data_IF_808759521337
#
_entry.id   IF_808759521337
#
_cell.length_a   1.000
_cell.length_b   1.000
_cell.length_c   1.000
_cell.angle_alpha   90.00
_cell.angle_beta   90.00
_cell.angle_gamma   90.00
#
_symmetry.space_group_name_H-M   'P 1'
#
loop_
_entity.id
_entity.type
_entity.pdbx_description
1 polymer ?
#
# COMPACT_ATOMS: atom_id res chain seq x y z
N UNK A 1 21.08 -10.96 4.12
CA UNK A 1 20.42 -10.07 4.36
C UNK A 1 21.14 -9.00 3.41
N UNK A 2 20.48 -8.27 2.28
CA UNK A 2 20.94 -7.39 1.71
C UNK A 2 20.15 -5.97 1.33
N UNK A 3 20.37 -4.88 0.29
CA UNK A 3 19.59 -4.09 0.29
C UNK A 3 18.25 -4.33 -1.11
N UNK A 4 17.09 -3.45 -0.15
CA UNK A 4 15.86 -3.53 -1.30
C UNK A 4 16.16 -2.15 -1.77
N UNK A 5 16.38 -1.99 -2.76
CA UNK A 5 16.16 -0.80 -4.06
C UNK A 5 14.98 -0.72 -4.56
N UNK A 6 14.07 0.58 -4.63
CA UNK A 6 13.21 1.22 -5.32
C UNK A 6 12.96 2.48 -5.83
N UNK A 7 13.13 2.39 -7.23
CA UNK A 7 13.07 4.15 -7.98
C UNK A 7 11.98 4.08 -8.49
N UNK A 8 11.00 5.13 -8.60
CA UNK A 8 9.90 5.26 -9.46
C UNK A 8 9.75 6.85 -10.29
N UNK A 9 9.66 6.83 -11.41
CA UNK A 9 9.90 8.02 -12.50
C UNK A 9 8.51 8.64 -12.11
N UNK A 10 7.41 8.41 -11.41
CA UNK A 10 5.98 8.60 -11.51
C UNK A 10 5.51 8.88 -9.94
N UNK A 11 4.20 8.89 -10.00
CA UNK A 11 3.87 8.76 -8.60
C UNK A 11 3.34 7.77 -8.05
N UNK A 12 3.68 7.71 -6.85
CA UNK A 12 3.62 6.73 -5.44
C UNK A 12 2.25 6.75 -4.85
N UNK A 13 1.34 5.84 -5.03
CA UNK A 13 0.14 5.60 -3.96
C UNK A 13 -0.17 4.67 -3.25
N UNK A 14 -0.35 5.31 -2.06
CA UNK A 14 -0.72 4.28 -0.49
C UNK A 14 -1.97 4.14 0.12
N UNK A 15 -2.87 3.38 -0.08
CA UNK A 15 -3.77 2.97 1.14
C UNK A 15 -3.93 2.36 2.05
N UNK A 16 -3.94 2.44 2.95
CA UNK A 16 -3.58 1.72 4.17
C UNK A 16 -5.25 1.43 4.75
N UNK A 17 -6.10 0.16 4.90
CA UNK A 17 -7.43 0.21 5.43
C UNK A 17 -7.63 0.00 6.75
N UNK A 18 -6.48 -0.14 7.21
CA UNK A 18 -6.73 0.13 8.63
C UNK A 18 -4.82 0.33 9.32
N UNK A 19 -4.17 -0.20 10.25
CA UNK A 19 -2.91 0.11 10.57
C UNK A 19 -1.46 0.03 9.83
N UNK A 20 -0.60 0.95 9.60
CA UNK A 20 0.60 0.59 9.37
C UNK A 20 1.62 0.84 10.41
N UNK A 21 2.61 -0.26 10.19
CA UNK A 21 3.40 -0.43 11.68
C UNK A 21 4.59 -0.41 10.52
N UNK A 22 5.68 0.59 11.05
CA UNK A 22 7.02 0.96 10.54
C UNK A 22 8.11 0.70 11.49
N UNK A 23 9.09 -0.12 11.14
CA UNK A 23 10.33 -0.21 12.32
C UNK A 23 11.56 -0.32 11.72
N UNK A 24 11.80 1.10 12.19
CA UNK A 24 13.75 1.12 11.21
C UNK A 24 14.46 0.78 12.21
N UNK A 25 15.82 -0.18 12.14
CA UNK A 25 16.66 -0.12 13.03
C UNK A 25 17.57 1.08 12.75
N UNK A 26 17.73 2.00 12.20
CA UNK A 26 19.18 3.12 12.44
C UNK A 26 18.47 4.43 12.03
N UNK A 27 17.69 4.80 10.78
CA UNK A 27 16.93 6.26 10.29
C UNK A 27 15.65 6.20 9.69
N UNK A 28 14.74 7.25 9.83
CA UNK A 28 14.05 7.70 8.96
C UNK A 28 14.30 8.77 8.13
N UNK A 29 14.62 8.54 6.47
CA UNK A 29 15.42 9.63 5.97
C UNK A 29 14.59 9.90 5.31
N UNK A 30 13.62 11.10 4.99
CA UNK A 30 12.74 11.74 3.58
C UNK A 30 12.87 12.85 3.37
N UNK A 31 13.21 13.69 1.60
CA UNK A 31 13.13 14.47 1.26
C UNK A 31 11.94 14.78 0.33
N UNK A 32 11.43 15.81 -0.09
CA UNK A 32 10.42 15.99 -0.99
C UNK A 32 11.27 17.35 -1.08
N UNK A 33 10.73 17.57 -2.51
CA UNK A 33 10.93 18.95 -3.41
C UNK A 33 10.08 20.20 -3.68
N UNK A 34 9.41 19.69 -2.82
CA UNK A 34 8.19 20.90 -2.83
C UNK A 34 7.16 20.79 -1.39
N UNK A 35 6.99 19.66 -0.36
CA UNK A 35 6.30 19.34 0.68
C UNK A 35 6.04 18.17 1.19
N UNK A 36 6.61 18.53 2.35
CA UNK A 36 5.80 16.96 3.36
C UNK A 36 4.87 17.19 4.42
N UNK A 37 3.32 16.55 3.71
CA UNK A 37 2.35 17.14 4.72
C UNK A 37 1.63 16.10 5.29
N UNK A 38 1.77 16.14 7.00
CA UNK A 38 1.33 15.09 7.91
C UNK A 38 0.05 15.80 8.01
N UNK A 39 -0.62 15.34 7.97
CA UNK A 39 -2.48 15.20 9.00
C UNK A 39 -3.16 14.24 9.96
N UNK A 40 -3.00 14.73 10.86
CA UNK A 40 -3.59 13.53 11.95
C UNK A 40 -4.82 14.30 11.63
N UNK A 41 -6.30 12.72 11.95
CA UNK A 41 -7.77 13.13 11.87
C UNK A 41 -7.46 13.74 13.41
N UNK A 42 -7.24 12.85 14.41
CA UNK A 42 -7.49 13.66 15.78
C UNK A 42 -6.68 14.09 16.54
N UNK A 43 -4.97 13.25 16.19
CA UNK A 43 -3.74 13.10 17.22
C UNK A 43 -2.86 12.70 16.51
N UNK A 44 -1.51 13.64 16.55
CA UNK A 44 -0.37 13.27 16.55
C UNK A 44 0.72 13.37 17.73
N UNK A 45 1.19 12.52 17.45
CA UNK A 45 2.73 12.20 18.40
C UNK A 45 3.98 12.32 17.94
N UNK A 46 4.91 13.31 18.10
CA UNK A 46 6.71 13.13 17.50
C UNK A 46 7.45 12.65 18.96
N UNK A 47 7.73 12.22 18.98
CA UNK A 47 8.99 11.57 20.59
C UNK A 47 10.75 11.33 20.03
N UNK A 48 10.92 12.08 21.05
CA UNK A 48 12.31 11.52 20.60
C UNK A 48 13.01 11.41 21.97
N UNK A 49 14.03 10.58 21.66
CA UNK A 49 14.39 10.34 23.55
C UNK A 49 15.79 11.32 23.94
N UNK A 50 16.39 11.99 23.05
CA UNK A 50 17.71 12.79 23.18
C UNK A 50 17.10 14.40 23.01
N UNK A 51 16.69 14.57 21.42
CA UNK A 51 16.51 15.70 21.21
C UNK A 51 15.33 15.76 19.69
N UNK A 52 14.36 16.79 19.90
CA UNK A 52 13.57 17.04 18.22
C UNK A 52 13.85 18.79 18.48
N UNK A 53 14.31 18.82 17.20
CA UNK A 53 14.67 20.11 16.18
C UNK A 53 13.60 20.08 15.15
N UNK A 54 13.09 21.49 15.05
CA UNK A 54 12.35 21.78 13.76
C UNK A 54 13.01 23.29 13.81
N UNK A 55 13.24 23.47 12.15
CA UNK A 55 14.06 24.54 11.63
C UNK A 55 13.85 25.10 9.92
N UNK A 56 13.13 26.88 10.35
CA UNK A 56 12.86 26.89 9.18
C UNK A 56 13.23 28.79 9.31
N UNK A 57 13.60 28.69 8.26
CA UNK A 57 13.72 30.40 7.40
C UNK A 57 14.87 31.02 8.72
N UNK A 58 16.01 30.01 8.92
CA UNK A 58 16.95 30.68 10.13
C UNK A 58 16.51 30.63 11.19
N UNK A 59 14.75 29.98 11.79
CA UNK A 59 14.97 30.02 12.81
C UNK A 59 14.72 28.76 13.43
N UNK A 60 14.59 28.16 14.76
CA UNK A 60 14.88 27.21 14.74
C UNK A 60 13.96 26.62 16.32
N UNK A 61 13.22 25.38 16.66
CA UNK A 61 12.58 24.98 17.75
C UNK A 61 13.54 24.05 18.15
N UNK A 62 14.06 23.84 19.35
CA UNK A 62 14.60 22.43 20.22
C UNK A 62 14.55 22.49 21.41
N UNK A 63 14.32 21.02 21.27
CA UNK A 63 13.95 20.44 22.76
C UNK A 63 14.96 19.65 22.82
N UNK A 64 15.33 19.61 24.02
CA UNK A 64 16.51 18.78 24.73
C UNK A 64 16.30 18.60 26.26
N UNK A 65 17.70 18.20 26.69
CA UNK A 65 17.60 17.59 28.26
C UNK A 65 17.91 19.48 28.75
N UNK A 66 18.44 20.22 28.43
CA UNK A 66 18.70 21.69 28.99
C UNK A 66 17.53 22.15 28.81
N UNK A 67 16.09 21.75 28.01
CA UNK A 67 14.82 22.48 28.30
C UNK A 67 14.26 22.71 26.57
N UNK A 68 13.74 23.64 26.46
CA UNK A 68 13.01 24.44 24.88
C UNK A 68 14.10 25.25 24.52
N UNK A 69 14.42 25.37 23.57
CA UNK A 69 15.32 26.59 23.01
C UNK A 69 14.59 27.18 21.76
N UNK A 70 14.26 28.41 21.65
CA UNK A 70 13.75 29.23 20.14
C UNK A 70 14.48 30.35 19.94
N UNK A 71 14.64 30.31 18.60
CA UNK A 71 15.81 31.04 18.36
C UNK A 71 15.04 31.51 16.68
N UNK A 72 14.95 32.98 16.72
CA UNK A 72 14.75 33.42 15.22
C UNK A 72 14.13 35.13 15.69
N UNK A 73 13.92 36.27 14.28
CA UNK A 73 13.92 37.68 14.43
C UNK A 73 12.69 37.81 15.64
N UNK A 74 11.39 37.17 15.11
CA UNK A 74 10.41 37.36 16.38
C UNK A 74 9.43 36.16 16.67
N UNK A 75 9.74 35.80 17.86
CA UNK A 75 8.61 34.58 18.28
C UNK A 75 7.11 35.38 18.84
N UNK A 76 6.15 34.76 18.26
CA UNK A 76 4.95 35.28 19.12
C UNK A 76 3.91 33.62 20.21
N UNK A 77 4.00 34.58 21.18
CA UNK A 77 3.71 33.47 21.97
C UNK A 77 1.93 34.22 22.31
N UNK A 78 1.09 33.15 21.89
CA UNK A 78 0.00 33.84 22.91
C UNK A 78 -0.55 34.62 21.85
N UNK A 79 -0.11 34.92 20.65
CA UNK A 79 -0.56 36.49 20.03
C UNK A 79 -0.50 36.71 18.44
N UNK A 80 -1.32 36.86 17.86
CA UNK A 80 -1.64 36.79 16.25
C UNK A 80 -0.90 35.37 15.54
N UNK A 81 -1.09 35.97 14.05
CA UNK A 81 -0.76 34.87 13.19
C UNK A 81 -1.47 34.20 12.67
N UNK A 82 -0.95 33.21 11.48
CA UNK A 82 -2.30 32.39 10.67
C UNK A 82 -1.33 31.30 10.02
N UNK A 83 -2.05 30.18 10.52
CA UNK A 83 -1.36 28.90 10.20
C UNK A 83 -1.48 28.63 8.99
N UNK A 84 0.16 27.96 8.51
CA UNK A 84 0.30 27.46 6.64
C UNK A 84 -0.78 26.66 6.36
N UNK A 85 -1.12 26.30 4.98
CA UNK A 85 -1.99 25.46 4.80
C UNK A 85 -0.98 24.60 3.84
N UNK A 86 -1.48 23.59 4.32
CA UNK A 86 -0.91 22.78 2.75
C UNK A 86 -2.00 21.54 2.31
N UNK A 87 -1.38 20.99 1.09
CA UNK A 87 -2.06 20.38 -0.55
C UNK A 87 -2.95 19.30 -0.16
N UNK A 88 -2.57 18.55 1.16
CA UNK A 88 -4.00 17.64 1.73
C UNK A 88 -3.08 16.42 0.79
N UNK A 89 -4.00 15.37 0.73
CA UNK A 89 -3.68 13.82 0.25
C UNK A 89 -4.79 13.75 -1.16
N UNK A 90 -4.01 13.51 -1.96
CA UNK A 90 -4.62 13.11 -3.54
C UNK A 90 -4.39 11.93 -3.95
N UNK A 91 -4.38 11.22 -3.19
CA UNK A 91 -4.67 9.37 -3.25
C UNK A 91 -5.40 8.90 -4.42
N UNK A 92 -5.12 8.14 -5.59
CA UNK A 92 -5.44 7.80 -6.55
C UNK A 92 -5.74 6.08 -6.54
N UNK A 93 -7.11 5.31 -6.42
CA UNK A 93 -7.38 4.05 -6.03
C UNK A 93 -7.18 3.23 -6.85
N UNK A 94 -6.28 1.45 -6.95
CA UNK A 94 -5.83 1.06 -7.54
C UNK A 94 -7.05 0.59 -8.94
N UNK A 95 -6.90 0.24 -9.67
CA UNK A 95 -7.72 -0.14 -10.29
C UNK A 95 -8.28 -1.62 -10.16
N UNK A 96 -9.60 -2.27 -10.32
CA UNK A 96 -9.82 -3.64 -10.28
C UNK A 96 -9.39 -4.03 -12.01
N UNK A 97 -8.44 -5.25 -12.00
CA UNK A 97 -7.91 -5.59 -13.51
C UNK A 97 -9.22 -6.39 -13.94
N UNK A 98 -8.51 -6.48 -14.90
CA UNK A 98 -9.91 -6.70 -16.66
C UNK A 98 -9.89 -7.77 -16.42
N UNK A 99 -11.04 -8.54 -17.44
CA UNK A 99 -11.14 -10.22 -17.98
C UNK A 99 -9.84 -10.04 -18.07
N UNK A 100 -8.63 -11.49 -17.70
CA UNK A 100 -7.62 -12.19 -18.27
C UNK A 100 -8.22 -12.49 -19.95
N UNK A 101 -7.08 -12.42 -20.97
CA UNK A 101 -7.13 -12.60 -22.04
C UNK A 101 -7.68 -13.96 -22.16
N UNK A 102 -8.43 -14.49 -23.16
CA UNK A 102 -8.97 -15.88 -23.49
C UNK A 102 -7.82 -16.06 -24.17
N UNK A 103 -7.11 -17.66 -23.49
CA UNK A 103 -5.99 -18.49 -24.14
C UNK A 103 -6.65 -19.87 -23.93
N UNK A 104 -5.88 -20.79 -25.08
CA UNK A 104 -6.19 -21.95 -25.02
C UNK A 104 -5.10 -22.49 -24.17
N UNK A 105 -5.75 -23.20 -23.42
CA UNK A 105 -4.67 -24.00 -22.49
C UNK A 105 -3.56 -24.57 -23.19
N UNK A 106 -2.42 -25.18 -23.36
CA UNK A 106 -1.35 -25.59 -24.23
C UNK A 106 -1.49 -27.14 -23.75
N UNK A 107 -1.27 -27.78 -25.21
CA UNK A 107 -1.67 -29.60 -24.31
C UNK A 107 -1.18 -30.11 -23.51
N UNK A 108 -1.94 -31.00 -23.17
CA UNK A 108 -1.06 -31.61 -21.49
C UNK A 108 0.11 -32.77 -22.05
N UNK A 109 1.28 -32.03 -20.63
CA UNK A 109 2.33 -33.09 -20.83
C UNK A 109 2.45 -34.46 -21.27
N UNK A 110 2.40 -35.34 -22.08
CA UNK A 110 2.23 -36.95 -22.42
C UNK A 110 2.32 -37.39 -21.19
N UNK A 111 3.46 -37.66 -19.93
CA UNK A 111 3.18 -37.72 -18.71
C UNK A 111 2.02 -38.11 -18.61
N UNK A 112 1.04 -36.99 -18.32
CA UNK A 112 -0.26 -37.06 -17.46
C UNK A 112 -1.57 -37.60 -18.94
N UNK A 113 -1.14 -37.44 -19.80
CA UNK A 113 -2.40 -38.34 -20.90
C UNK A 113 -2.27 -39.72 -20.49
N UNK A 114 -0.81 -40.27 -19.64
CA UNK A 114 -0.83 -42.05 -19.55
C UNK A 114 -1.64 -41.70 -18.76
N UNK A 115 -2.27 -41.35 -17.34
CA UNK A 115 -2.72 -41.43 -16.32
C UNK A 115 -4.02 -40.99 -16.34
N UNK A 116 -4.36 -40.34 -16.97
CA UNK A 116 -5.99 -40.25 -17.46
C UNK A 116 -6.85 -41.91 -17.61
N UNK A 117 -8.33 -41.48 -16.56
CA UNK A 117 -8.56 -43.01 -16.51
C UNK A 117 -9.20 -42.81 -18.34
N UNK A 118 -9.49 -43.82 -18.70
CA UNK A 118 -9.69 -43.87 -20.74
C UNK A 118 -11.78 -43.44 -19.96
N UNK A 119 -11.66 -42.33 -20.52
CA UNK A 119 -12.92 -41.45 -21.50
C UNK A 119 -14.19 -42.82 -21.45
N UNK A 120 -14.77 -42.87 -20.61
CA UNK A 120 -15.90 -43.83 -20.29
C UNK A 120 -17.13 -42.88 -21.04
N UNK A 121 -17.36 -43.71 -22.37
CA UNK A 121 -18.64 -42.88 -22.85
C UNK A 121 -19.83 -42.83 -21.90
N UNK A 122 -20.67 -41.85 -21.45
CA UNK A 122 -21.73 -41.82 -20.72
C UNK A 122 -23.06 -42.61 -21.77
N UNK A 123 -23.60 -43.45 -20.91
CA UNK A 123 -24.53 -44.09 -21.94
C UNK A 123 -25.71 -43.15 -21.81
N UNK A 124 -26.08 -43.32 -23.22
CA UNK A 124 -27.38 -42.52 -24.00
C UNK A 124 -28.49 -42.03 -23.11
N UNK A 125 -29.02 -43.11 -22.32
CA UNK A 125 -29.49 -43.10 -21.22
C UNK A 125 -29.32 -42.37 -20.13
N UNK A 126 -28.34 -42.71 -19.81
CA UNK A 126 -27.65 -41.40 -18.30
C UNK A 126 -27.75 -40.25 -18.93
N UNK A 127 -27.11 -39.77 -20.65
CA UNK A 127 -27.66 -38.18 -20.92
C UNK A 127 -28.92 -38.00 -21.20
N UNK A 128 -29.96 -38.41 -21.27
CA UNK A 128 -31.17 -38.00 -21.44
C UNK A 128 -32.03 -38.23 -20.26
N UNK A 129 -31.29 -38.60 -19.37
CA UNK A 129 -31.87 -38.74 -17.58
C UNK A 129 -31.43 -37.64 -16.99
N UNK A 130 -30.13 -37.31 -16.98
CA UNK A 130 -29.59 -36.18 -16.69
C UNK A 130 -30.45 -34.65 -17.24
N UNK A 131 -30.37 -34.73 -18.13
CA UNK A 131 -31.36 -33.53 -19.45
C UNK A 131 -32.58 -33.42 -18.96
N UNK A 132 -33.45 -34.85 -18.48
CA UNK A 132 -34.63 -34.36 -17.74
C UNK A 132 -34.71 -34.09 -16.30
N UNK A 133 -33.78 -33.95 -15.64
CA UNK A 133 -33.29 -33.76 -14.27
C UNK A 133 -32.58 -32.32 -13.94
N UNK A 134 -32.16 -31.80 -15.13
CA UNK A 134 -31.33 -30.74 -15.02
C UNK A 134 -29.75 -30.88 -14.11
N UNK A 135 -29.66 -31.72 -14.31
CA UNK A 135 -28.20 -32.38 -13.71
C UNK A 135 -26.91 -31.83 -14.66
N UNK A 136 -26.10 -31.45 -14.11
CA UNK A 136 -24.53 -31.94 -15.37
C UNK A 136 -23.90 -33.00 -14.62
N UNK A 137 -23.66 -33.61 -16.21
CA UNK A 137 -23.11 -35.19 -16.32
C UNK A 137 -21.17 -33.95 -16.68
N UNK A 138 -20.33 -34.44 -15.25
CA UNK A 138 -19.15 -34.08 -16.00
C UNK A 138 -18.48 -35.59 -15.83
N UNK A 139 -18.36 -36.31 -17.32
CA UNK A 139 -17.26 -37.01 -17.31
C UNK A 139 -16.07 -37.08 -16.19
N UNK A 140 -15.94 -37.86 -15.36
CA UNK A 140 -15.21 -38.28 -14.12
C UNK A 140 -13.66 -38.48 -15.05
#
# INVERSE_FOLDING_TARGET
HGERKVELKADDHLTVGDSQHMKLGRAYLAKAGREIHLKAGQKMVIEADSELTVKAGGSFIRLDASGIAISGPLARINAGGAPGSGSGIAIKMPRVPGMADQDSPGAPPEAVAANLPPRQPVCEECLLQAKKRGQALAER
#
